data_IF_348129742658
#
_entry.id   IF_348129742658
#
_cell.length_a   1.000
_cell.length_b   1.000
_cell.length_c   1.000
_cell.angle_alpha   90.00
_cell.angle_beta   90.00
_cell.angle_gamma   90.00
#
_symmetry.space_group_name_H-M   'P 1'
#
loop_
_entity.id
_entity.type
_entity.pdbx_description
1 polymer ?
#
# COMPACT_ATOMS: atom_id res chain seq x y z
N UNK A 1 48.86 -50.12 -17.74
CA UNK A 1 47.91 -50.68 -16.94
C UNK A 1 47.03 -49.40 -15.84
N UNK A 2 46.45 -48.78 -16.93
CA UNK A 2 45.25 -48.14 -15.86
C UNK A 2 45.36 -47.41 -15.00
N UNK A 3 45.21 -46.24 -15.18
CA UNK A 3 44.39 -44.95 -14.14
C UNK A 3 43.95 -43.88 -15.31
N UNK A 4 43.16 -44.20 -16.52
CA UNK A 4 42.02 -43.46 -16.69
C UNK A 4 40.80 -43.13 -15.35
N UNK A 5 40.26 -42.14 -15.53
CA UNK A 5 39.39 -41.58 -14.59
C UNK A 5 40.39 -40.60 -13.51
N UNK A 6 40.16 -39.59 -13.99
CA UNK A 6 40.16 -38.22 -13.24
C UNK A 6 39.99 -36.69 -14.32
N UNK A 7 39.22 -36.95 -14.90
CA UNK A 7 38.16 -35.93 -15.56
C UNK A 7 36.96 -36.42 -15.31
N UNK A 8 36.12 -35.06 -14.86
CA UNK A 8 34.58 -34.82 -14.42
C UNK A 8 34.50 -34.88 -13.11
N UNK A 9 34.87 -33.79 -12.05
CA UNK A 9 34.46 -33.03 -10.65
C UNK A 9 34.97 -31.63 -10.65
N UNK A 10 34.08 -30.38 -11.64
CA UNK A 10 34.43 -29.39 -10.98
C UNK A 10 33.46 -28.72 -11.65
N UNK A 11 31.91 -28.88 -12.49
CA UNK A 11 31.13 -28.06 -13.22
C UNK A 11 29.71 -28.15 -12.37
N UNK A 12 29.57 -28.18 -10.83
CA UNK A 12 28.02 -28.29 -10.73
C UNK A 12 28.44 -27.94 -8.74
N UNK A 13 28.17 -26.53 -8.81
CA UNK A 13 28.28 -26.05 -7.37
C UNK A 13 27.70 -24.18 -7.76
N UNK A 14 27.42 -24.13 -9.13
CA UNK A 14 27.08 -22.59 -9.20
C UNK A 14 25.61 -22.69 -9.62
N UNK A 15 24.18 -23.46 -9.14
CA UNK A 15 23.19 -23.44 -9.09
C UNK A 15 22.64 -22.67 -7.75
N UNK A 16 23.12 -21.20 -7.62
CA UNK A 16 22.68 -20.50 -6.68
C UNK A 16 20.74 -20.45 -6.92
N UNK A 17 20.34 -21.43 -6.34
CA UNK A 17 18.88 -20.87 -5.74
C UNK A 17 18.65 -19.39 -5.64
N UNK A 18 18.42 -19.13 -6.56
CA UNK A 18 17.78 -17.85 -7.03
C UNK A 18 16.60 -17.70 -6.31
N UNK A 19 16.34 -18.14 -5.29
CA UNK A 19 15.37 -18.27 -4.14
C UNK A 19 15.52 -16.53 -3.48
N UNK A 20 15.32 -15.60 -4.53
CA UNK A 20 15.17 -13.87 -4.23
C UNK A 20 13.93 -13.84 -3.38
N UNK A 21 14.02 -13.67 -2.20
CA UNK A 21 13.01 -13.25 -1.11
C UNK A 21 11.96 -12.13 -1.73
N UNK A 22 11.02 -12.28 -1.27
CA UNK A 22 9.99 -10.80 -1.59
C UNK A 22 10.28 -9.50 -2.50
N UNK A 23 10.41 -9.31 -3.44
CA UNK A 23 10.99 -8.08 -3.93
C UNK A 23 9.73 -6.94 -2.88
N UNK A 24 10.58 -5.85 -2.45
CA UNK A 24 10.26 -4.68 -1.98
C UNK A 24 9.16 -3.85 -2.70
N UNK A 25 7.99 -3.55 -2.27
CA UNK A 25 6.97 -2.72 -2.69
C UNK A 25 7.62 -1.16 -3.39
N UNK A 26 6.91 -0.36 -4.98
CA UNK A 26 7.59 0.56 -4.97
C UNK A 26 7.16 1.83 -3.61
N UNK A 27 8.38 2.42 -3.40
CA UNK A 27 8.02 3.68 -2.91
C UNK A 27 6.99 4.69 -3.24
N UNK A 28 6.55 4.70 -4.61
CA UNK A 28 5.40 5.88 -5.02
C UNK A 28 3.80 4.92 -4.79
N UNK A 29 3.85 3.77 -5.00
CA UNK A 29 3.16 2.93 -5.03
C UNK A 29 2.26 2.78 -3.41
N UNK A 30 3.66 2.51 -2.43
CA UNK A 30 3.14 2.48 -1.05
C UNK A 30 2.84 3.64 -0.50
N UNK A 31 3.47 4.84 -1.01
CA UNK A 31 3.05 5.93 -0.48
C UNK A 31 1.78 6.63 -0.76
N UNK A 32 0.96 5.80 -2.24
CA UNK A 32 -0.13 6.31 -2.92
C UNK A 32 -1.46 5.67 -1.96
N UNK A 33 -0.93 4.14 -1.70
CA UNK A 33 -1.30 3.20 -0.63
C UNK A 33 -1.97 4.00 0.26
N UNK A 34 -1.20 4.49 1.39
CA UNK A 34 -1.50 4.98 2.85
C UNK A 34 -2.52 5.86 2.26
N UNK A 35 -2.34 7.26 1.03
CA UNK A 35 -3.00 8.34 0.83
C UNK A 35 -4.62 7.95 0.72
N UNK A 36 -4.81 6.97 -0.44
CA UNK A 36 -5.79 7.01 -0.83
C UNK A 36 -6.85 5.62 -0.97
N UNK A 37 -5.77 4.95 0.69
CA UNK A 37 -6.82 3.68 1.18
C UNK A 37 -6.40 2.55 -0.19
N UNK A 38 -5.77 1.59 -0.27
CA UNK A 38 -5.71 0.83 -0.87
C UNK A 38 -4.23 -0.11 -0.61
N UNK A 39 -3.99 -1.48 -1.28
CA UNK A 39 -2.88 -2.52 -0.15
C UNK A 39 -2.18 -2.13 -1.89
N UNK A 40 -0.47 -2.45 -0.59
CA UNK A 40 0.66 -1.96 -1.69
C UNK A 40 0.97 -3.57 -2.31
N UNK A 41 1.16 -3.16 -3.71
CA UNK A 41 1.58 -4.55 -4.27
C UNK A 41 2.96 -4.27 -4.93
N UNK A 42 3.60 -5.77 -4.55
CA UNK A 42 5.30 -5.76 -5.35
C UNK A 42 4.89 -5.96 -6.52
N UNK A 43 6.72 -5.79 -6.77
CA UNK A 43 6.95 -6.34 -8.39
C UNK A 43 6.54 -5.28 -8.86
N UNK A 44 6.91 -5.56 -10.32
CA UNK A 44 6.69 -4.53 -11.51
C UNK A 44 5.04 -5.11 -12.44
N UNK A 45 4.63 -3.68 -10.96
CA UNK A 45 3.00 -3.81 -11.55
C UNK A 45 2.37 -3.11 -12.56
N UNK A 46 1.97 -3.74 -13.68
CA UNK A 46 1.55 -3.00 -14.59
C UNK A 46 0.40 -2.62 -14.72
N UNK A 47 -0.86 -3.08 -13.89
CA UNK A 47 -1.87 -2.54 -13.56
C UNK A 47 -2.70 -3.60 -12.43
N UNK A 48 -3.05 -2.84 -11.26
CA UNK A 48 -4.22 -3.80 -10.34
C UNK A 48 -5.47 -3.15 -10.58
N UNK A 49 -6.78 -3.87 -9.99
CA UNK A 49 -7.71 -3.70 -9.39
C UNK A 49 -7.87 -4.00 -8.09
N UNK A 50 -8.29 -3.39 -7.29
CA UNK A 50 -8.69 -4.13 -5.72
C UNK A 50 -10.33 -3.77 -5.26
N UNK A 51 -11.15 -4.56 -4.96
CA UNK A 51 -12.65 -4.48 -4.89
C UNK A 51 -12.72 -5.09 -3.56
N UNK A 52 -13.13 -4.34 -2.41
CA UNK A 52 -13.93 -4.85 -1.18
C UNK A 52 -15.32 -4.54 -1.09
N UNK A 53 -15.91 -5.72 -0.29
CA UNK A 53 -17.41 -5.95 -0.69
C UNK A 53 -17.75 -6.29 0.79
N UNK A 54 -18.73 -5.66 1.61
CA UNK A 54 -19.02 -6.24 2.48
C UNK A 54 -19.93 -7.60 2.62
N UNK A 55 -20.14 -7.98 3.93
CA UNK A 55 -21.07 -9.35 4.03
C UNK A 55 -22.21 -9.12 2.88
N UNK A 56 -22.82 -8.41 3.16
CA UNK A 56 -24.35 -8.18 2.18
C UNK A 56 -23.74 -7.91 0.63
N UNK A 57 -22.52 -7.99 0.54
CA UNK A 57 -22.31 -7.83 -0.98
C UNK A 57 -21.91 -6.41 -1.82
N UNK A 58 -22.37 -5.42 -0.95
CA UNK A 58 -22.12 -3.83 -1.01
C UNK A 58 -20.60 -3.80 -1.06
N UNK A 59 -20.21 -2.82 -2.23
CA UNK A 59 -19.00 -2.58 -2.63
C UNK A 59 -18.58 -1.14 -1.46
N UNK A 60 -17.49 -1.80 -1.08
CA UNK A 60 -16.92 -0.54 0.75
C UNK A 60 -15.68 -0.17 -0.02
N UNK A 61 -15.16 -0.53 -1.03
CA UNK A 61 -14.22 0.17 -1.44
C UNK A 61 -13.48 -0.39 -2.71
N UNK A 62 -13.23 0.69 -3.79
CA UNK A 62 -12.54 0.20 -5.14
C UNK A 62 -11.63 0.68 -5.45
N UNK A 63 -10.91 0.35 -6.36
CA UNK A 63 -9.54 0.65 -6.52
C UNK A 63 -8.93 0.31 -7.85
N UNK A 64 -8.29 0.88 -8.67
CA UNK A 64 -7.99 0.88 -10.08
C UNK A 64 -6.61 1.50 -10.32
N UNK A 65 -5.48 0.46 -10.22
CA UNK A 65 -4.28 1.60 -10.49
C UNK A 65 -3.65 1.28 -12.29
N UNK A 66 -2.88 1.91 -12.90
CA UNK A 66 -1.68 1.67 -13.67
C UNK A 66 -0.64 1.96 -13.76
N UNK A 67 0.48 1.83 -13.94
CA UNK A 67 1.84 2.11 -13.52
C UNK A 67 2.62 2.15 -14.86
N UNK A 68 4.18 2.47 -15.01
CA UNK A 68 4.51 2.32 -16.34
C UNK A 68 5.57 1.37 -15.76
N UNK A 69 6.24 1.19 -16.76
CA UNK A 69 7.97 0.15 -16.52
C UNK A 69 8.78 0.58 -15.52
N UNK A 70 8.59 1.77 -15.29
CA UNK A 70 9.40 2.46 -13.83
C UNK A 70 8.95 2.49 -12.92
N UNK A 71 7.82 2.07 -12.74
CA UNK A 71 6.39 2.25 -11.56
C UNK A 71 6.18 3.34 -11.15
N UNK A 72 6.24 4.46 -12.05
CA UNK A 72 5.42 5.68 -11.89
C UNK A 72 3.80 5.47 -12.20
N UNK A 73 3.14 5.57 -11.15
CA UNK A 73 1.43 5.63 -11.64
C UNK A 73 0.98 6.67 -12.57
N UNK A 74 0.78 6.01 -13.68
CA UNK A 74 0.09 6.78 -14.84
C UNK A 74 -1.35 6.75 -14.26
N UNK A 75 -2.52 6.19 -14.13
CA UNK A 75 -3.80 6.24 -13.12
C UNK A 75 -3.87 5.92 -12.07
N UNK A 76 -4.88 6.45 -11.51
CA UNK A 76 -5.44 6.09 -10.14
C UNK A 76 -6.95 6.31 -9.84
N UNK A 77 -7.65 5.33 -9.44
CA UNK A 77 -8.75 5.69 -9.15
C UNK A 77 -9.42 5.10 -8.21
N UNK A 78 -9.74 5.80 -6.97
CA UNK A 78 -9.91 5.20 -5.86
C UNK A 78 -11.42 5.75 -5.19
N UNK A 79 -12.32 4.56 -5.03
CA UNK A 79 -13.73 4.71 -4.54
C UNK A 79 -14.21 3.98 -2.92
N UNK A 80 -14.18 5.22 -1.77
CA UNK A 80 -14.46 4.51 -0.68
C UNK A 80 -15.39 5.49 -0.17
N UNK A 81 -16.33 5.03 0.28
CA UNK A 81 -17.70 6.32 0.17
C UNK A 81 -17.59 6.55 2.04
N UNK A 82 -17.12 5.11 2.99
CA UNK A 82 -17.22 5.43 3.83
C UNK A 82 -15.78 6.63 4.60
N UNK A 83 -14.94 6.66 3.65
CA UNK A 83 -13.92 7.55 3.87
C UNK A 83 -14.02 8.66 3.07
N UNK A 84 -15.11 9.03 2.63
CA UNK A 84 -15.22 10.28 1.91
C UNK A 84 -14.07 10.13 0.46
N UNK A 85 -13.82 9.43 0.30
CA UNK A 85 -12.18 8.72 -1.09
C UNK A 85 -13.46 9.30 -2.33
N UNK A 86 -12.84 10.43 -3.42
CA UNK A 86 -13.90 9.44 -4.55
C UNK A 86 -12.91 10.22 -5.72
N UNK A 87 -11.68 9.74 -6.17
CA UNK A 87 -10.82 10.44 -6.68
C UNK A 87 -10.33 9.07 -8.36
N UNK A 88 -10.38 10.40 -9.30
CA UNK A 88 -10.28 9.79 -10.69
C UNK A 88 -8.97 10.44 -11.19
N UNK A 89 -7.85 9.85 -11.06
CA UNK A 89 -6.18 10.75 -11.49
C UNK A 89 -5.78 10.22 -12.76
N UNK A 90 -5.26 10.86 -13.71
CA UNK A 90 -4.24 10.68 -14.34
C UNK A 90 -3.39 11.58 -14.42
N UNK A 91 -1.81 11.21 -14.88
CA UNK A 91 -0.51 11.43 -15.25
C UNK A 91 -0.53 12.30 -16.35
N UNK A 92 -0.45 13.94 -15.92
CA UNK A 92 -0.18 14.44 -17.03
C UNK A 92 1.19 15.79 -16.82
N UNK A 93 2.27 15.43 -17.84
CA UNK A 93 3.53 16.05 -17.32
C UNK A 93 3.74 15.45 -15.30
N UNK A 94 3.95 16.79 -15.21
CA UNK A 94 4.45 17.01 -13.21
C UNK A 94 3.30 16.65 -12.68
N UNK A 95 1.94 16.19 -12.85
CA UNK A 95 0.85 16.36 -12.04
C UNK A 95 0.19 15.33 -12.49
N UNK A 96 -0.81 15.11 -11.15
CA UNK A 96 -2.14 14.28 -10.76
C UNK A 96 -3.10 15.40 -11.35
N UNK A 97 -3.99 15.22 -12.64
CA UNK A 97 -5.10 15.93 -12.64
C UNK A 97 -6.18 15.16 -12.29
N UNK A 98 -7.27 15.49 -11.80
CA UNK A 98 -8.19 14.78 -11.60
C UNK A 98 -9.14 14.68 -13.22
N UNK A 99 -9.19 13.50 -13.89
CA UNK A 99 -10.00 12.57 -15.13
C UNK A 99 -11.34 13.80 -15.50
N UNK A 100 -12.07 13.75 -14.55
CA UNK A 100 -13.35 14.61 -14.87
C UNK A 100 -13.20 15.91 -14.69
N UNK A 101 -13.13 16.78 -14.10
CA UNK A 101 -12.84 18.33 -14.03
C UNK A 101 -11.52 18.93 -14.45
N UNK A 102 -11.23 18.06 -14.95
CA UNK A 102 -9.84 18.33 -15.65
C UNK A 102 -8.85 19.22 -14.65
N UNK A 103 -8.96 19.31 -13.26
CA UNK A 103 -8.38 20.25 -12.49
C UNK A 103 -7.24 19.80 -11.91
N UNK A 104 -5.95 19.87 -12.23
CA UNK A 104 -4.12 19.82 -11.49
C UNK A 104 -4.68 19.62 -10.02
N UNK A 105 -4.59 18.27 -9.27
CA UNK A 105 -4.87 18.45 -8.19
C UNK A 105 -3.00 17.92 -6.98
N UNK A 106 -2.69 17.25 -7.60
CA UNK A 106 -0.99 17.44 -7.00
C UNK A 106 0.24 17.74 -7.99
N UNK A 107 0.90 18.28 -7.27
CA UNK A 107 2.76 18.24 -8.17
C UNK A 107 2.89 16.85 -7.73
N UNK A 108 4.08 16.39 -8.47
CA UNK A 108 4.74 15.25 -8.62
C UNK A 108 5.81 16.03 -8.85
N UNK A 109 7.14 15.21 -8.72
CA UNK A 109 8.65 15.50 -8.46
C UNK A 109 9.25 14.38 -9.61
N UNK A 110 10.17 14.67 -10.31
CA UNK A 110 11.11 13.93 -11.48
C UNK A 110 10.96 12.39 -11.37
N UNK A 111 10.56 11.68 -9.84
CA UNK A 111 10.47 10.45 -9.79
C UNK A 111 8.47 10.06 -9.60
N UNK A 112 7.69 10.90 -9.99
CA UNK A 112 6.35 10.68 -9.91
C UNK A 112 5.57 10.44 -9.01
N UNK A 113 6.33 11.00 -7.99
CA UNK A 113 5.91 11.19 -6.36
C UNK A 113 5.12 12.13 -5.76
N UNK A 114 4.63 12.23 -4.96
CA UNK A 114 3.63 13.34 -4.98
C UNK A 114 4.59 14.70 -3.99
N UNK A 115 4.55 15.34 -4.46
CA UNK A 115 5.36 16.64 -4.18
C UNK A 115 4.44 17.59 -2.75
N UNK A 116 3.21 18.02 -3.47
CA UNK A 116 2.63 18.77 -3.04
C UNK A 116 0.85 18.67 -3.46
N UNK A 117 0.16 19.46 -2.80
CA UNK A 117 -1.62 19.74 -3.77
C UNK A 117 -0.93 21.49 -3.92
N UNK A 118 -1.91 20.98 -5.22
CA UNK A 118 -1.50 22.43 -5.89
C UNK A 118 -2.41 23.72 -5.66
N UNK A 119 -3.54 23.69 -5.06
CA UNK A 119 -3.58 24.85 -4.09
C UNK A 119 -2.75 24.83 -2.80
N UNK A 120 -1.26 24.40 -2.81
CA UNK A 120 -0.40 24.50 -1.86
C UNK A 120 -0.93 24.11 -0.38
N UNK A 121 -2.20 23.89 -0.09
CA UNK A 121 -2.43 23.15 1.42
C UNK A 121 -2.02 22.28 1.99
N UNK A 122 -1.07 21.19 1.07
CA UNK A 122 -0.18 20.25 1.58
C UNK A 122 1.13 20.34 0.98
N UNK A 123 2.18 19.49 1.79
CA UNK A 123 3.64 19.30 1.53
C UNK A 123 3.82 17.69 1.92
N UNK A 124 4.31 17.03 0.78
CA UNK A 124 4.57 15.48 1.09
C UNK A 124 5.90 15.40 1.49
N UNK A 125 6.72 14.99 2.48
CA UNK A 125 7.95 15.03 2.77
C UNK A 125 8.09 13.31 2.77
N UNK A 126 9.76 13.38 2.15
CA UNK A 126 9.95 12.06 1.63
C UNK A 126 10.94 12.05 2.48
N UNK A 127 11.21 10.16 3.27
CA UNK A 127 12.43 9.68 3.55
C UNK A 127 13.68 9.58 2.07
N UNK A 128 15.11 9.47 2.24
CA UNK A 128 15.88 8.83 1.19
C UNK A 128 15.47 8.13 -0.07
N UNK A 129 14.75 6.91 0.57
CA UNK A 129 14.10 5.93 -0.32
C UNK A 129 12.94 6.23 -0.97
N UNK A 130 12.77 7.61 -0.71
CA UNK A 130 11.02 7.88 -1.67
C UNK A 130 9.97 7.19 -1.63
N UNK A 131 9.66 6.69 0.21
CA UNK A 131 8.58 6.71 0.69
C UNK A 131 8.24 8.20 1.33
N UNK A 132 6.80 8.14 1.57
CA UNK A 132 6.41 9.56 2.10
C UNK A 132 6.05 9.23 3.77
N UNK A 133 6.81 9.74 4.53
CA UNK A 133 6.78 9.67 5.81
C UNK A 133 6.03 10.68 6.56
N UNK A 134 5.61 11.90 5.84
CA UNK A 134 4.65 13.00 6.35
C UNK A 134 4.09 13.48 5.62
N UNK A 135 2.68 14.14 5.68
CA UNK A 135 1.85 15.04 5.59
C UNK A 135 1.89 16.25 6.44
N UNK A 136 1.92 17.18 5.82
CA UNK A 136 2.38 18.71 6.19
C UNK A 136 1.42 19.60 6.02
N UNK A 137 0.97 19.87 6.51
CA UNK A 137 -0.49 21.96 6.63
C UNK A 137 0.39 22.28 6.50
N UNK A 138 0.63 23.31 5.53
CA UNK A 138 1.22 25.10 4.81
C UNK A 138 0.97 25.75 6.04
N UNK A 139 -0.06 25.33 6.04
CA UNK A 139 -1.10 26.42 7.14
C UNK A 139 0.15 26.46 8.36
N UNK A 140 -0.26 25.30 8.68
CA UNK A 140 -0.07 25.25 10.74
C UNK A 140 2.00 25.04 10.50
N UNK A 141 2.05 24.47 9.98
CA UNK A 141 3.73 23.70 9.60
C UNK A 141 3.77 22.45 10.89
N UNK A 142 2.59 21.52 10.34
CA UNK A 142 2.15 20.70 11.63
C UNK A 142 2.02 19.30 10.26
N UNK A 143 2.57 18.16 11.02
CA UNK A 143 2.12 16.94 10.49
C UNK A 143 0.57 16.35 10.80
N UNK A 144 -0.32 16.62 9.72
CA UNK A 144 -1.57 15.59 10.35
C UNK A 144 -1.25 14.18 9.56
N UNK A 145 -0.39 13.72 9.11
CA UNK A 145 -0.44 12.51 9.08
C UNK A 145 0.88 12.05 8.85
N UNK A 146 1.31 10.74 9.54
CA UNK A 146 2.44 10.45 9.61
C UNK A 146 2.72 8.84 9.17
N UNK A 147 3.61 8.15 8.51
CA UNK A 147 3.70 7.11 7.79
C UNK A 147 5.33 6.48 8.36
N UNK A 148 5.33 4.89 8.91
CA UNK A 148 6.59 4.15 8.70
C UNK A 148 6.82 3.17 8.20
N UNK A 149 7.34 2.52 7.77
CA UNK A 149 7.55 1.29 6.40
C UNK A 149 8.34 0.57 7.15
N UNK A 150 8.07 -0.78 6.84
CA UNK A 150 9.20 -1.75 6.83
C UNK A 150 10.06 -1.87 6.08
N UNK A 151 11.15 -2.64 5.44
CA UNK A 151 12.30 -2.70 5.27
C UNK A 151 11.67 -3.58 3.63
N UNK A 152 10.51 -4.03 3.38
CA UNK A 152 9.60 -4.31 2.01
C UNK A 152 8.84 -2.98 2.06
N UNK A 153 8.85 -1.85 2.18
CA UNK A 153 8.11 -0.44 2.23
C UNK A 153 6.69 -0.93 2.18
N UNK A 154 6.37 -1.90 3.25
CA UNK A 154 5.18 -1.97 3.80
C UNK A 154 4.54 -0.86 4.67
N UNK A 155 3.66 -0.20 5.19
CA UNK A 155 3.46 0.36 5.92
C UNK A 155 2.74 -0.57 7.56
N UNK A 156 3.39 0.22 8.34
CA UNK A 156 3.56 -0.46 10.12
C UNK A 156 2.72 0.29 10.62
N UNK A 157 2.67 1.67 10.71
CA UNK A 157 2.08 2.15 11.34
C UNK A 157 1.59 3.52 10.59
N UNK A 158 0.58 3.95 11.00
CA UNK A 158 -0.08 5.01 9.79
C UNK A 158 -0.45 5.96 11.68
N UNK A 159 -0.38 7.58 11.24
CA UNK A 159 -0.75 8.29 12.40
C UNK A 159 -1.59 9.51 11.61
N UNK A 160 -2.53 9.55 12.00
CA UNK A 160 -3.45 10.81 11.78
C UNK A 160 -3.43 11.65 13.07
N UNK A 161 -3.52 12.89 12.52
CA UNK A 161 -3.74 14.13 13.80
C UNK A 161 -4.15 15.50 13.50
N UNK A 162 -5.13 16.02 14.32
CA UNK A 162 -5.67 17.19 14.41
C UNK A 162 -6.04 17.71 15.57
N UNK A 163 -6.64 19.28 15.45
CA UNK A 163 -7.33 19.77 16.78
C UNK A 163 -8.26 18.67 17.32
N UNK A 164 -9.01 17.72 16.77
CA UNK A 164 -10.01 16.92 17.12
C UNK A 164 -9.53 15.51 17.82
N UNK A 165 -8.27 15.49 17.53
CA UNK A 165 -8.11 13.93 18.28
C UNK A 165 -7.02 13.30 17.18
N UNK A 166 -6.37 12.40 17.41
CA UNK A 166 -5.29 11.10 17.19
C UNK A 166 -5.70 9.98 16.92
N UNK A 167 -5.87 9.55 15.58
CA UNK A 167 -5.50 8.31 15.37
C UNK A 167 -4.59 7.02 15.09
N UNK A 168 -4.14 6.23 15.35
CA UNK A 168 -3.02 5.81 15.13
C UNK A 168 -3.39 4.10 14.95
N UNK A 169 -2.82 3.54 13.40
CA UNK A 169 -2.88 2.34 13.00
C UNK A 169 -1.58 1.38 12.99
N UNK A 170 -1.25 0.50 13.65
CA UNK A 170 -0.47 -0.46 13.97
C UNK A 170 -0.70 -1.77 13.52
N UNK A 171 0.13 -1.78 12.32
CA UNK A 171 0.40 -2.89 11.71
C UNK A 171 1.07 -4.21 12.71
N UNK A 172 0.73 -5.08 12.98
CA UNK A 172 2.16 -6.53 13.58
C UNK A 172 2.63 -7.26 12.58
N UNK A 173 4.18 -7.78 13.18
CA UNK A 173 4.39 -8.57 12.00
C UNK A 173 4.44 -10.08 12.39
N UNK A 174 3.15 -10.53 12.38
CA UNK A 174 2.60 -11.87 12.61
C UNK A 174 2.40 -12.66 12.04
N UNK A 175 3.28 -12.28 10.12
CA UNK A 175 3.03 -13.28 9.10
C UNK A 175 4.51 -13.42 8.47
N UNK A 176 4.90 -14.94 7.80
CA UNK A 176 6.30 -14.24 7.34
C UNK A 176 5.92 -13.50 5.68
N UNK A 177 7.07 -12.47 5.20
CA UNK A 177 7.63 -11.74 4.16
C UNK A 177 6.84 -12.08 3.19
N UNK A 178 6.66 -13.46 2.67
CA UNK A 178 5.91 -14.18 1.29
C UNK A 178 4.52 -14.22 1.98
N UNK A 179 3.88 -13.37 2.59
CA UNK A 179 2.64 -13.27 3.77
C UNK A 179 2.26 -11.87 4.08
N UNK A 180 2.80 -10.79 3.50
CA UNK A 180 2.78 -9.22 4.33
C UNK A 180 1.64 -8.62 4.64
N UNK A 181 0.27 -9.59 3.66
CA UNK A 181 -1.19 -8.97 3.76
C UNK A 181 -1.51 -9.65 4.63
N UNK A 182 -1.14 -10.83 5.29
CA UNK A 182 -1.80 -11.53 6.33
C UNK A 182 -1.53 -11.17 7.36
N UNK A 183 -2.06 -9.88 8.48
CA UNK A 183 -1.89 -8.84 9.40
C UNK A 183 -2.96 -8.92 10.24
N UNK A 184 -2.33 -8.91 11.49
CA UNK A 184 -3.37 -8.07 12.70
C UNK A 184 -2.72 -6.61 12.54
N UNK A 185 -4.13 -5.71 12.06
CA UNK A 185 -4.29 -4.25 12.83
C UNK A 185 -4.95 -3.92 13.86
N UNK A 186 -4.20 -3.17 14.52
CA UNK A 186 -4.96 -1.95 15.98
C UNK A 186 -4.82 -0.74 15.40
N UNK A 187 -6.09 -0.27 15.29
CA UNK A 187 -6.79 1.11 15.68
C UNK A 187 -6.16 1.45 17.14
N UNK A 188 -6.20 2.61 17.13
CA UNK A 188 -6.47 3.20 18.27
C UNK A 188 -6.84 4.66 17.87
N UNK A 189 -7.78 5.31 19.26
CA UNK A 189 -8.14 6.84 18.90
C UNK A 189 -7.82 7.25 19.93
N UNK A 190 -7.07 8.65 20.46
CA UNK A 190 -6.34 8.81 21.70
C UNK A 190 -6.21 8.01 22.52
N UNK A 191 -5.19 7.02 21.99
CA UNK A 191 -4.72 6.15 22.70
C UNK A 191 -5.31 5.14 23.30
N UNK A 192 -6.65 4.96 23.09
CA UNK A 192 -7.30 3.87 23.30
C UNK A 192 -7.51 2.83 22.53
N UNK A 193 -7.95 1.64 22.25
CA UNK A 193 -8.29 0.50 21.46
C UNK A 193 -9.49 0.55 21.29
N UNK A 194 -9.50 0.74 19.52
CA UNK A 194 -10.58 1.27 19.12
C UNK A 194 -11.77 0.19 18.01
N UNK A 195 -10.59 -1.05 17.59
CA UNK A 195 -10.74 -1.63 16.48
C UNK A 195 -9.22 -2.66 16.29
N UNK A 196 -9.75 -3.89 16.46
CA UNK A 196 -8.89 -5.19 15.23
C UNK A 196 -9.33 -5.44 13.97
N UNK A 197 -8.69 -5.72 13.07
CA UNK A 197 -8.81 -6.21 12.02
C UNK A 197 -7.92 -7.57 11.94
N UNK A 198 -8.02 -8.44 11.08
CA UNK A 198 -7.29 -9.52 11.26
C UNK A 198 -7.64 -9.90 9.38
N UNK A 199 -6.56 -10.01 8.90
CA UNK A 199 -6.61 -10.26 7.37
C UNK A 199 -6.23 -11.73 6.97
N UNK A 200 -6.34 -12.19 6.03
CA UNK A 200 -5.73 -13.13 5.45
C UNK A 200 -5.99 -13.85 4.51
N UNK A 201 -4.68 -13.78 3.49
CA UNK A 201 -4.89 -14.05 2.29
C UNK A 201 -4.65 -15.61 1.52
N UNK A 202 -5.01 -15.20 0.05
CA UNK A 202 -4.29 -15.99 -0.84
C UNK A 202 -3.53 -15.56 -1.79
N UNK A 203 -2.26 -15.75 -2.56
CA UNK A 203 -1.63 -15.14 -2.72
C UNK A 203 -0.61 -15.73 -4.31
N UNK A 204 -0.70 -14.54 -5.34
CA UNK A 204 -0.15 -14.91 -6.76
C UNK A 204 1.79 -15.36 -6.90
N UNK A 205 2.35 -15.66 -7.43
CA UNK A 205 3.72 -16.16 -7.59
C UNK A 205 4.34 -15.23 -7.03
N UNK A 206 4.15 -13.70 -6.97
CA UNK A 206 4.47 -12.92 -6.71
C UNK A 206 4.29 -12.47 -5.37
N UNK A 207 3.95 -12.97 -4.85
CA UNK A 207 3.47 -13.28 -3.09
C UNK A 207 2.34 -12.07 -2.53
N UNK A 208 1.55 -11.34 -3.79
CA UNK A 208 0.79 -10.50 -3.49
C UNK A 208 -0.74 -10.79 -3.66
N UNK A 209 -1.18 -10.14 -3.08
CA UNK A 209 -2.51 -10.79 -2.56
C UNK A 209 -3.86 -11.26 -3.98
N UNK A 210 -4.44 -12.53 -4.15
CA UNK A 210 -5.75 -12.47 -5.24
C UNK A 210 -6.76 -12.48 -4.49
N UNK A 211 -7.29 -12.76 -3.53
CA UNK A 211 -8.17 -12.45 -2.98
C UNK A 211 -7.74 -12.82 -1.25
N UNK A 212 -8.87 -11.82 -0.38
CA UNK A 212 -8.49 -11.32 1.49
C UNK A 212 -9.99 -11.76 2.00
N UNK A 213 -9.76 -12.14 2.85
CA UNK A 213 -11.11 -11.91 3.98
C UNK A 213 -10.56 -11.23 5.37
N UNK A 214 -11.53 -10.47 5.57
CA UNK A 214 -10.89 -9.54 6.37
C UNK A 214 -12.13 -9.25 8.01
N UNK A 215 -11.56 -9.84 9.14
CA UNK A 215 -12.45 -9.27 10.18
C UNK A 215 -12.33 -8.15 11.04
N UNK A 216 -13.11 -7.39 10.77
CA UNK A 216 -12.89 -6.26 11.68
C UNK A 216 -13.71 -5.98 13.21
N UNK A 217 -13.11 -6.40 14.07
CA UNK A 217 -13.86 -6.53 15.23
C UNK A 217 -13.80 -4.65 15.98
N UNK A 218 -14.97 -3.99 16.35
CA UNK A 218 -14.83 -2.92 17.36
C UNK A 218 -14.87 -3.43 18.17
N UNK A 219 -14.23 -2.58 19.31
CA UNK A 219 -13.73 -2.10 20.59
C UNK A 219 -14.16 -1.44 21.46
N UNK A 220 -14.22 -1.83 23.03
CA UNK A 220 -14.85 -0.85 23.81
C UNK A 220 -15.78 0.15 23.40
N UNK A 221 -15.48 1.51 23.93
CA UNK A 221 -16.72 2.59 23.69
C UNK A 221 -17.35 2.56 22.00
N UNK A 222 -16.43 1.72 21.07
CA UNK A 222 -17.04 1.68 19.59
C UNK A 222 -17.59 0.78 19.09
N UNK A 223 -17.77 -0.46 20.21
CA UNK A 223 -18.75 -1.06 20.63
C UNK A 223 -18.17 -2.78 20.23
N UNK A 224 -18.51 -4.01 19.91
CA UNK A 224 -18.45 -5.04 20.00
C UNK A 224 -19.00 -5.99 18.64
N UNK A 225 -19.03 -5.30 17.84
CA UNK A 225 -19.72 -5.92 16.40
C UNK A 225 -18.35 -6.64 15.34
N UNK A 226 -18.88 -7.28 14.60
CA UNK A 226 -17.84 -8.27 13.65
C UNK A 226 -18.71 -7.99 12.42
N UNK A 227 -17.36 -6.61 11.67
CA UNK A 227 -17.83 -6.77 10.31
C UNK A 227 -16.70 -7.67 9.94
N UNK A 228 -17.16 -8.57 8.40
CA UNK A 228 -16.60 -9.39 7.66
C UNK A 228 -16.44 -8.47 6.04
N UNK A 229 -15.43 -8.67 5.43
CA UNK A 229 -15.37 -8.42 4.27
C UNK A 229 -14.63 -9.11 3.03
N UNK A 230 -14.63 -9.57 2.20
CA UNK A 230 -13.90 -9.71 1.16
C UNK A 230 -13.30 -8.92 0.06
N UNK A 231 -11.41 -9.05 0.03
CA UNK A 231 -11.25 -8.55 -1.04
C UNK A 231 -10.82 -9.29 -2.01
N UNK A 232 -11.02 -8.86 -3.51
CA UNK A 232 -10.46 -9.19 -4.56
C UNK A 232 -9.43 -8.47 -5.15
N UNK A 233 -8.58 -9.53 -5.81
CA UNK A 233 -7.58 -8.71 -6.66
C UNK A 233 -7.60 -9.20 -8.05
N UNK A 234 -7.22 -8.24 -9.28
CA UNK A 234 -6.67 -8.63 -10.68
C UNK A 234 -5.34 -7.84 -10.52
N UNK A 235 -4.40 -8.80 -11.03
CA UNK A 235 -3.21 -7.51 -11.06
C UNK A 235 -2.24 -8.33 -12.44
N UNK A 236 -1.93 -7.09 -13.15
CA UNK A 236 -0.83 -7.82 -14.08
C UNK A 236 0.64 -7.13 -13.90
N UNK A 237 1.08 -7.58 -14.46
CA UNK A 237 2.95 -7.94 -14.30
C UNK A 237 3.63 -7.23 -15.51
N UNK A 238 4.61 -6.61 -15.73
CA UNK A 238 5.65 -6.42 -16.96
C UNK A 238 6.36 -7.11 -17.57
#
# INVERSE_FOLDING_TARGET
MNKAVLLIAAASALVACDARGPEPVNPSLASLANIFGFDALRGKVKHFTQTQKEESGKISAQVSVTLDKQGCVQQLRSFQPAMKVDVDLVKEGDYFVDRTSRKKMYQLDAQCRLERTVDGSLRYKKDAQGFITDVISTETDDAFAGYRYDALGYPRHTLFQNAQGKTEIDVKEDAPDTRRTDATLEARVDGRLAGITKTRCHYDAHFNPVQCAAAVVAEGDYGSATLNYTQTYQTTYY
#
